data_IF_741271917419
#
_entry.id   IF_741271917419
#
_cell.length_a   1.000
_cell.length_b   1.000
_cell.length_c   1.000
_cell.angle_alpha   90.00
_cell.angle_beta   90.00
_cell.angle_gamma   90.00
#
_symmetry.space_group_name_H-M   'P 1'
#
loop_
_entity.id
_entity.type
_entity.pdbx_description
1 polymer ?
#
# COMPACT_ATOMS: atom_id res chain seq x y z
N UNK A 1 15.49 -13.06 14.03
CA UNK A 1 16.02 -13.06 12.78
C UNK A 1 15.01 -12.70 11.68
N UNK A 2 14.29 -12.26 11.51
CA UNK A 2 13.69 -11.43 10.56
C UNK A 2 13.69 -9.87 10.39
N UNK A 3 14.12 -9.66 11.66
CA UNK A 3 14.26 -8.14 12.17
C UNK A 3 15.01 -7.08 11.08
N UNK A 4 16.24 -7.69 10.39
CA UNK A 4 16.66 -6.87 10.05
C UNK A 4 15.80 -6.80 8.25
N UNK A 5 15.42 -7.93 8.17
CA UNK A 5 14.74 -7.63 6.46
C UNK A 5 13.59 -6.31 6.94
N UNK A 6 13.21 -6.17 7.85
CA UNK A 6 11.57 -5.54 8.08
C UNK A 6 12.64 -3.83 8.23
N UNK A 7 13.68 -3.75 9.00
CA UNK A 7 14.63 -2.41 9.12
C UNK A 7 14.83 -2.36 7.58
N UNK A 8 15.08 -3.17 6.93
CA UNK A 8 15.75 -2.59 4.80
C UNK A 8 14.38 -2.19 4.42
N UNK A 9 13.11 -2.10 4.95
CA UNK A 9 11.87 -1.61 4.06
C UNK A 9 11.54 -0.43 4.58
N UNK A 10 11.67 0.01 5.62
CA UNK A 10 11.94 1.51 5.94
C UNK A 10 12.73 2.54 5.17
N UNK A 11 13.95 2.01 4.57
CA UNK A 11 14.83 2.97 4.19
C UNK A 11 14.28 3.41 2.66
N UNK A 12 13.60 2.36 1.61
CA UNK A 12 12.60 2.72 0.49
C UNK A 12 11.41 3.85 0.80
N UNK A 13 10.89 3.72 1.75
CA UNK A 13 10.33 4.89 2.25
C UNK A 13 9.95 5.70 2.72
N UNK A 14 11.51 6.38 3.09
CA UNK A 14 11.84 7.69 3.36
C UNK A 14 12.98 7.83 2.31
N UNK A 15 13.39 7.32 1.06
CA UNK A 15 13.84 7.61 -0.48
C UNK A 15 12.20 8.47 -0.74
N UNK A 16 11.12 7.38 -1.16
CA UNK A 16 9.93 8.25 -1.62
C UNK A 16 9.53 9.01 -0.98
N UNK A 17 9.80 9.58 0.04
CA UNK A 17 9.16 10.52 1.11
C UNK A 17 9.95 11.52 0.57
N UNK A 18 11.30 11.56 0.25
CA UNK A 18 12.23 12.66 -0.43
C UNK A 18 11.97 13.02 -1.61
N UNK A 19 12.27 11.98 -2.58
CA UNK A 19 11.66 12.16 -4.04
C UNK A 19 9.97 13.23 -4.08
N UNK A 20 8.91 12.39 -3.46
CA UNK A 20 7.90 13.34 -3.37
C UNK A 20 8.02 14.89 -1.82
N UNK A 21 9.32 15.57 -1.96
CA UNK A 21 9.36 16.36 -1.06
C UNK A 21 8.02 16.15 0.40
N UNK A 22 7.91 15.16 0.84
CA UNK A 22 7.01 15.16 2.02
C UNK A 22 7.48 14.49 3.50
N UNK A 23 6.94 15.11 4.24
CA UNK A 23 7.27 14.45 5.75
C UNK A 23 6.40 12.83 5.74
N UNK A 24 7.06 12.55 6.86
CA UNK A 24 6.12 11.15 7.14
C UNK A 24 4.53 11.73 8.04
N UNK A 25 4.67 13.15 8.53
CA UNK A 25 3.33 13.47 9.37
C UNK A 25 2.88 13.78 8.33
N UNK A 26 3.05 14.35 6.43
CA UNK A 26 1.88 15.06 5.53
C UNK A 26 1.45 13.39 5.23
N UNK A 27 1.51 12.21 5.54
CA UNK A 27 0.42 11.61 4.93
C UNK A 27 -1.01 11.14 5.66
N UNK A 28 -1.52 11.18 4.92
CA UNK A 28 -3.16 11.49 5.24
C UNK A 28 -3.75 9.78 5.25
N UNK A 29 -2.87 9.13 4.60
CA UNK A 29 -3.57 7.58 5.16
C UNK A 29 -2.66 6.81 4.36
N UNK A 30 -2.19 5.46 5.11
CA UNK A 30 -1.44 4.59 5.36
C UNK A 30 -1.92 2.96 4.68
N UNK A 31 -2.25 2.48 3.10
CA UNK A 31 -2.51 1.73 2.68
C UNK A 31 -1.67 0.24 2.97
N UNK A 32 -1.57 -0.67 3.73
CA UNK A 32 -0.38 -1.77 3.33
C UNK A 32 -1.37 -3.25 2.92
N UNK A 33 -0.49 -3.13 1.43
CA UNK A 33 -0.71 -4.41 0.37
C UNK A 33 0.14 -5.44 0.87
N UNK A 34 -0.11 -6.76 0.56
CA UNK A 34 0.40 -7.99 0.50
C UNK A 34 0.05 -8.61 1.65
N UNK A 35 0.29 -10.18 1.24
CA UNK A 35 0.34 -11.31 2.51
C UNK A 35 1.22 -11.13 3.42
N UNK A 36 2.87 -10.34 3.01
CA UNK A 36 3.56 -9.91 4.19
C UNK A 36 3.12 -9.03 5.25
N UNK A 37 2.26 -7.90 4.60
CA UNK A 37 2.23 -7.11 5.75
C UNK A 37 1.03 -7.13 6.86
N UNK A 38 0.38 -8.58 7.10
CA UNK A 38 -0.66 -9.20 7.86
C UNK A 38 0.33 -9.42 9.19
N UNK A 39 1.86 -9.72 9.27
CA UNK A 39 2.77 -10.01 10.52
C UNK A 39 2.76 -8.47 11.12
N UNK A 40 2.27 -8.77 12.92
CA UNK A 40 2.21 -7.96 13.61
C UNK A 40 3.71 -6.83 13.77
N UNK A 41 4.47 -7.40 13.75
CA UNK A 41 5.70 -6.75 13.82
C UNK A 41 5.83 -5.77 12.21
N UNK A 42 5.31 -6.03 11.18
CA UNK A 42 5.76 -5.37 10.06
C UNK A 42 4.71 -3.96 10.32
N UNK A 43 3.19 -4.42 11.14
CA UNK A 43 2.62 -3.13 11.15
C UNK A 43 3.02 -2.15 11.95
N UNK A 44 3.41 -3.07 13.39
CA UNK A 44 4.51 -1.99 14.44
C UNK A 44 5.11 -1.25 13.97
N UNK A 45 6.76 -1.66 13.20
CA UNK A 45 7.32 -0.59 12.48
C UNK A 45 6.69 0.23 11.59
N UNK A 46 5.87 -0.09 10.67
CA UNK A 46 5.20 1.00 9.62
C UNK A 46 4.30 2.01 10.37
N UNK A 47 3.46 1.28 11.77
CA UNK A 47 2.92 2.65 13.02
C UNK A 47 4.31 3.30 13.40
N UNK A 48 5.39 2.94 13.98
CA UNK A 48 6.26 3.77 13.78
C UNK A 48 7.04 4.55 13.76
N UNK A 49 7.10 4.22 12.43
CA UNK A 49 7.39 5.45 11.17
C UNK A 49 6.84 6.20 10.61
N UNK A 50 5.50 6.16 10.70
CA UNK A 50 5.02 6.80 9.96
C UNK A 50 3.97 7.91 10.97
N UNK A 51 3.99 6.85 12.31
CA UNK A 51 2.87 7.84 13.60
C UNK A 51 1.33 7.59 13.44
N UNK A 52 0.71 6.83 12.55
CA UNK A 52 -0.13 6.46 12.09
C UNK A 52 -0.78 5.39 11.90
N UNK A 53 -1.78 5.07 12.82
CA UNK A 53 -2.17 3.64 12.47
C UNK A 53 -2.61 3.49 10.88
N UNK A 54 -1.77 2.07 10.30
CA UNK A 54 -2.56 1.84 8.97
C UNK A 54 -4.10 1.44 8.76
N UNK A 55 -4.40 2.08 7.70
CA UNK A 55 -5.83 1.68 7.44
C UNK A 55 -6.19 -0.08 7.15
N UNK A 56 -6.92 -0.31 7.78
CA UNK A 56 -7.28 -1.65 8.21
C UNK A 56 -7.80 -2.68 6.57
N UNK A 57 -8.19 -1.22 6.14
CA UNK A 57 -8.67 -1.94 4.28
C UNK A 57 -7.32 -2.36 3.25
N UNK A 58 -7.26 -3.81 4.19
CA UNK A 58 -5.80 -4.78 3.55
C UNK A 58 -7.06 -4.82 2.27
N UNK A 59 -6.57 -4.29 0.83
CA UNK A 59 -6.81 -4.78 -0.09
C UNK A 59 -6.65 -6.05 -0.13
N UNK A 60 -7.72 -6.99 -0.41
CA UNK A 60 -7.25 -8.55 -0.74
C UNK A 60 -6.55 -8.89 -1.76
N UNK A 61 -5.87 -9.61 -1.63
CA UNK A 61 -4.91 -9.92 -2.87
C UNK A 61 -5.44 -10.34 -4.37
N UNK A 62 -6.85 -10.53 -3.93
CA UNK A 62 -7.85 -10.70 -4.81
C UNK A 62 -7.90 -8.98 -6.01
N UNK A 63 -8.73 -8.08 -5.19
CA UNK A 63 -8.90 -6.56 -5.28
C UNK A 63 -7.46 -6.05 -6.32
N UNK A 64 -6.21 -6.31 -5.89
CA UNK A 64 -5.03 -6.04 -6.88
C UNK A 64 -5.05 -6.66 -7.75
N UNK A 65 -5.40 -7.92 -8.72
CA UNK A 65 -5.25 -8.77 -9.68
C UNK A 65 -6.08 -7.99 -10.07
N UNK A 66 -7.53 -7.02 -9.93
CA UNK A 66 -7.99 -6.21 -11.18
C UNK A 66 -7.51 -4.83 -11.60
N UNK A 67 -6.10 -4.62 -11.04
CA UNK A 67 -5.50 -3.17 -11.62
C UNK A 67 -5.53 -3.28 -12.64
N UNK A 68 -4.44 -4.70 -13.38
CA UNK A 68 -4.47 -4.79 -15.16
C UNK A 68 -5.38 -4.95 -15.41
N UNK A 69 -6.64 -5.40 -14.68
CA UNK A 69 -7.95 -5.31 -15.96
C UNK A 69 -8.28 -3.75 -15.89
N UNK A 70 -8.38 -2.86 -15.82
CA UNK A 70 -8.68 -1.70 -15.22
C UNK A 70 -7.76 -0.60 -15.65
N UNK A 71 -6.39 -0.82 -16.17
CA UNK A 71 -5.57 -0.32 -16.56
C UNK A 71 -5.21 -0.75 -18.13
N UNK A 72 -5.88 -1.77 -18.61
CA UNK A 72 -6.13 -2.39 -19.77
C UNK A 72 -7.58 -1.46 -20.70
N UNK A 73 -8.61 -0.96 -19.98
CA UNK A 73 -9.45 -0.52 -20.03
C UNK A 73 -9.44 1.26 -20.11
N UNK A 74 -8.49 2.04 -19.50
CA UNK A 74 -8.08 2.63 -19.77
C UNK A 74 -7.49 3.21 -21.27
N UNK A 75 -6.47 1.59 -21.10
CA UNK A 75 -5.77 2.52 -22.47
C UNK A 75 -7.06 2.15 -23.76
N UNK A 76 -7.59 1.15 -23.21
CA UNK A 76 -8.80 0.57 -24.50
C UNK A 76 -9.67 1.91 -24.94
N UNK A 77 -9.99 2.84 -23.85
CA UNK A 77 -11.17 3.71 -24.56
C UNK A 77 -12.67 3.33 -23.62
N UNK A 78 -12.57 2.07 -23.04
CA UNK A 78 -13.98 1.64 -22.33
C UNK A 78 -14.07 2.10 -20.90
N UNK A 79 -14.28 3.35 -20.44
CA UNK A 79 -14.19 3.82 -19.49
C UNK A 79 -14.90 4.08 -18.48
N UNK A 80 -16.56 3.40 -19.24
CA UNK A 80 -17.98 3.67 -18.95
C UNK A 80 -18.80 3.19 -17.98
N UNK A 81 -18.19 1.81 -17.58
CA UNK A 81 -18.90 0.69 -16.34
C UNK A 81 -18.17 -0.12 -16.72
N UNK A 82 -17.58 0.48 -14.74
CA UNK A 82 -16.85 -0.71 -13.97
C UNK A 82 -16.87 -0.76 -12.77
N UNK A 83 -18.31 -1.31 -12.74
CA UNK A 83 -19.07 -1.73 -11.52
C UNK A 83 -18.57 -2.51 -10.68
N UNK A 84 -18.19 -2.46 -9.92
CA UNK A 84 -17.76 -3.46 -8.62
C UNK A 84 -18.70 -4.55 -8.47
N UNK A 85 -18.99 -5.50 -9.25
CA UNK A 85 -19.90 -6.44 -8.71
C UNK A 85 -19.59 -7.38 -7.83
N UNK A 86 -19.62 -7.31 -6.80
CA UNK A 86 -19.04 -8.11 -5.52
C UNK A 86 -19.66 -9.79 -5.48
N UNK A 87 -18.78 -10.57 -5.51
CA UNK A 87 -19.02 -11.94 -5.26
C UNK A 87 -18.17 -12.06 -3.36
#
# INVERSE_FOLDING_TARGET
>A
MVDELIARTIEPCKVALRDADLKASDIDDILLVGGQTRMPKVQEVVKDFFGREPSATSIRTRQWQWAPRFQGGVLGGDFKRMSFCGE
#
